data_IF_882304560700
#
_entry.id   IF_882304560700
#
_cell.length_a   1.000
_cell.length_b   1.000
_cell.length_c   1.000
_cell.angle_alpha   90.00
_cell.angle_beta   90.00
_cell.angle_gamma   90.00
#
_symmetry.space_group_name_H-M   'P 1'
#
loop_
_entity.id
_entity.type
_entity.pdbx_description
1 polymer ?
#
# COMPACT_ATOMS: atom_id res chain seq x y z
N UNK A 1 3.44 -9.55 8.48
CA UNK A 1 3.49 -8.33 10.08
C UNK A 1 4.84 -8.58 9.76
N UNK A 2 5.82 -8.58 8.96
CA UNK A 2 7.12 -8.92 9.07
C UNK A 2 8.28 -7.40 8.93
N UNK A 3 7.31 -6.98 7.74
CA UNK A 3 8.17 -5.31 7.58
C UNK A 3 7.91 -4.75 8.55
N UNK A 4 6.82 -4.45 9.52
CA UNK A 4 6.72 -3.29 10.49
C UNK A 4 7.50 -3.45 11.61
N UNK A 5 7.68 -4.89 11.76
CA UNK A 5 9.03 -5.08 12.62
C UNK A 5 10.33 -4.67 12.44
N UNK A 6 10.86 -5.05 11.24
CA UNK A 6 12.23 -4.15 10.74
C UNK A 6 12.03 -2.37 10.92
N UNK A 7 10.57 -2.35 10.08
CA UNK A 7 11.21 -0.57 10.68
C UNK A 7 11.10 -0.17 11.93
N UNK A 8 10.37 -0.85 12.29
CA UNK A 8 10.20 -0.27 14.05
C UNK A 8 11.45 -0.78 15.13
N UNK A 9 12.21 -1.51 15.04
CA UNK A 9 13.51 -2.05 15.75
C UNK A 9 14.36 -1.17 15.25
N UNK A 10 15.39 -0.47 15.88
CA UNK A 10 16.14 0.88 15.89
C UNK A 10 17.15 0.23 15.72
N UNK A 11 17.55 -1.31 16.50
CA UNK A 11 18.88 -1.82 16.38
C UNK A 11 19.15 -2.27 15.11
N UNK A 12 18.09 -2.17 14.36
CA UNK A 12 18.67 -2.93 12.56
C UNK A 12 18.93 -1.18 11.81
N UNK A 13 20.33 -1.25 11.56
CA UNK A 13 21.34 -0.17 10.79
C UNK A 13 20.92 -0.48 9.34
N UNK A 14 20.79 -1.46 8.90
CA UNK A 14 20.82 -1.13 7.21
C UNK A 14 19.62 -2.92 6.97
N UNK A 15 18.60 -2.35 5.83
CA UNK A 15 18.06 -2.89 5.35
C UNK A 15 18.53 -3.15 3.81
N UNK A 16 18.71 -4.14 3.68
CA UNK A 16 18.93 -4.56 1.84
C UNK A 16 17.66 -5.02 1.42
N UNK A 17 17.45 -4.34 0.01
CA UNK A 17 16.50 -5.28 -0.69
C UNK A 17 16.66 -5.19 -2.31
N UNK A 18 16.29 -6.10 -2.64
CA UNK A 18 17.07 -6.27 -4.63
C UNK A 18 16.52 -5.42 -5.39
N UNK A 19 15.22 -4.85 -5.18
CA UNK A 19 14.27 -4.18 -5.92
C UNK A 19 13.85 -2.90 -4.78
N UNK A 20 13.24 -1.46 -5.17
CA UNK A 20 12.51 -0.53 -4.62
C UNK A 20 11.30 -1.04 -4.28
N UNK A 21 10.60 -1.78 -5.44
CA UNK A 21 9.18 -2.00 -5.61
C UNK A 21 8.46 -3.50 -4.58
N UNK A 22 10.03 -3.99 -4.30
CA UNK A 22 10.04 -5.54 -3.35
C UNK A 22 9.68 -4.93 -2.04
N UNK A 23 10.17 -3.77 -1.54
CA UNK A 23 10.15 -3.02 0.02
C UNK A 23 8.89 -2.73 0.03
N UNK A 24 8.74 -1.47 -0.75
CA UNK A 24 7.48 -0.71 -1.00
C UNK A 24 6.69 0.05 -2.34
N UNK A 25 6.01 0.35 -2.99
CA UNK A 25 5.77 0.14 -4.57
C UNK A 25 5.18 1.72 -4.23
N UNK A 26 4.48 2.35 -3.50
CA UNK A 26 4.42 3.64 -2.70
C UNK A 26 5.05 4.05 -1.84
N UNK A 27 5.52 5.76 -1.77
CA UNK A 27 6.17 5.98 -0.35
C UNK A 27 7.38 5.41 -0.20
N UNK A 28 8.21 5.02 -1.08
CA UNK A 28 10.08 4.28 -0.32
C UNK A 28 10.59 5.88 -0.20
N UNK A 29 10.38 6.79 -0.79
CA UNK A 29 11.49 7.87 -0.75
C UNK A 29 11.07 8.37 1.03
N UNK A 30 9.75 8.28 1.38
CA UNK A 30 9.14 8.53 2.97
C UNK A 30 9.97 7.41 3.92
N UNK A 31 9.44 6.58 3.86
CA UNK A 31 10.42 5.45 4.44
C UNK A 31 12.45 5.82 4.68
N UNK A 32 12.25 5.66 3.50
CA UNK A 32 14.08 5.72 3.45
C UNK A 32 14.35 7.29 4.00
N UNK A 33 13.75 8.48 3.76
CA UNK A 33 13.74 9.73 4.68
C UNK A 33 14.15 9.08 5.78
N UNK A 34 12.76 8.86 6.32
CA UNK A 34 12.62 8.37 7.91
C UNK A 34 13.91 7.41 8.47
N UNK A 35 14.04 6.61 7.75
CA UNK A 35 15.40 5.82 8.15
C UNK A 35 16.23 6.43 8.56
N UNK A 36 17.13 7.61 7.40
CA UNK A 36 17.93 8.34 7.48
C UNK A 36 18.17 8.96 8.30
N UNK A 37 16.71 9.69 8.76
CA UNK A 37 17.22 10.78 10.12
C UNK A 37 16.98 9.85 11.14
N UNK A 38 17.26 8.53 11.75
CA UNK A 38 17.38 8.00 12.43
C UNK A 38 18.99 7.40 12.36
N UNK A 39 19.76 7.73 11.17
CA UNK A 39 21.13 7.37 10.91
C UNK A 39 21.01 5.99 10.42
N UNK A 40 19.76 5.17 9.71
CA UNK A 40 19.71 3.71 9.69
C UNK A 40 20.14 4.37 8.28
N UNK A 41 20.02 2.51 6.54
CA UNK A 41 20.07 3.04 5.44
C UNK A 41 19.33 2.27 5.24
N UNK A 42 18.77 1.96 3.76
CA UNK A 42 18.20 0.89 2.89
C UNK A 42 19.13 1.19 1.58
N UNK A 43 19.36 -0.08 1.23
CA UNK A 43 20.68 -0.18 0.15
C UNK A 43 19.17 -1.33 -0.94
N UNK A 44 19.37 -0.66 -1.75
CA UNK A 44 19.20 -1.38 -3.10
C UNK A 44 20.11 -2.16 -4.23
N UNK A 45 20.06 -2.91 -4.68
CA UNK A 45 21.31 -4.08 -5.13
C UNK A 45 20.91 -3.91 -6.70
N UNK A 46 19.37 -3.52 -7.04
CA UNK A 46 18.89 -3.50 -8.31
C UNK A 46 17.96 -2.41 -8.30
N UNK A 47 18.68 -1.35 -8.90
CA UNK A 47 17.71 -0.17 -8.68
C UNK A 47 16.91 -0.20 -10.03
N UNK A 48 16.59 -0.73 -10.97
CA UNK A 48 15.40 -1.09 -12.02
C UNK A 48 14.75 -1.35 -11.78
N UNK A 49 13.34 -0.55 -11.96
CA UNK A 49 12.07 -1.40 -12.22
C UNK A 49 11.69 -2.11 -13.10
N UNK A 50 11.46 -3.11 -12.90
CA UNK A 50 10.81 -4.21 -14.09
C UNK A 50 9.55 -3.36 -14.52
N UNK A 51 9.09 -2.36 -15.53
CA UNK A 51 8.29 -2.21 -15.95
C UNK A 51 6.69 -2.80 -15.95
N UNK A 52 6.79 -4.20 -15.93
CA UNK A 52 5.63 -4.95 -15.96
C UNK A 52 4.85 -5.02 -14.50
N UNK A 53 5.93 -4.66 -13.49
CA UNK A 53 5.44 -4.38 -12.56
C UNK A 53 4.65 -3.42 -12.08
N UNK A 54 4.51 -1.87 -12.87
CA UNK A 54 4.04 -1.01 -12.53
C UNK A 54 2.41 -0.83 -12.91
N UNK A 55 2.35 -1.77 -14.32
CA UNK A 55 0.98 -2.01 -14.56
C UNK A 55 -0.02 -2.76 -13.68
N UNK A 56 0.25 -4.00 -13.13
CA UNK A 56 0.08 -4.67 -12.41
C UNK A 56 -0.30 -4.02 -11.29
N UNK A 57 0.16 -3.29 -10.63
CA UNK A 57 -0.07 -2.28 -9.03
C UNK A 57 -0.99 -1.36 -9.25
N UNK A 58 -0.97 -0.26 -10.48
CA UNK A 58 -2.07 0.57 -10.64
C UNK A 58 -3.51 -0.55 -10.77
N UNK A 59 -3.35 -1.31 -11.48
CA UNK A 59 -4.50 -2.55 -11.49
C UNK A 59 -5.32 -2.85 -10.27
N UNK A 60 -4.31 -3.30 -9.25
CA UNK A 60 -4.89 -3.61 -8.04
C UNK A 60 -5.13 -2.55 -7.31
N UNK A 61 -4.68 -1.11 -7.58
CA UNK A 61 -5.28 0.09 -6.19
C UNK A 61 -6.80 -0.02 -7.37
N UNK A 62 -6.86 0.27 -8.92
CA UNK A 62 -8.13 0.44 -9.19
C UNK A 62 -9.08 -0.23 -8.79
N UNK A 63 -8.66 -1.75 -8.61
CA UNK A 63 -9.84 -3.09 -8.30
C UNK A 63 -10.20 -2.76 -7.05
N UNK A 64 -9.11 -2.25 -6.00
CA UNK A 64 -9.56 -2.09 -4.76
C UNK A 64 -10.62 -1.08 -4.57
N UNK A 65 -10.41 0.48 -5.19
CA UNK A 65 -10.85 1.32 -5.53
C UNK A 65 -12.65 1.31 -5.46
N UNK A 66 -12.39 1.00 -6.75
CA UNK A 66 -13.77 0.02 -7.69
C UNK A 66 -14.32 -0.67 -6.20
N UNK A 67 -14.06 -1.76 -6.27
CA UNK A 67 -14.60 -2.69 -4.83
C UNK A 67 -15.20 -1.92 -3.71
N UNK A 68 -14.58 -0.83 -3.14
CA UNK A 68 -14.75 0.22 -1.94
C UNK A 68 -15.80 0.90 -2.80
N UNK A 69 -16.01 1.88 -3.62
CA UNK A 69 -17.06 2.37 -4.29
C UNK A 69 -18.35 1.49 -4.53
N UNK A 70 -18.30 0.49 -4.57
CA UNK A 70 -19.43 -0.44 -5.45
C UNK A 70 -19.60 -0.97 -3.85
N UNK A 71 -19.11 -1.00 -2.93
CA UNK A 71 -19.71 -1.74 -1.63
C UNK A 71 -20.35 -0.24 -0.97
N UNK A 72 -20.23 0.64 -1.47
CA UNK A 72 -20.60 2.17 -0.52
C UNK A 72 -21.96 2.21 -1.31
N UNK A 73 -22.07 1.86 -2.85
CA UNK A 73 -23.24 1.85 -3.45
C UNK A 73 -24.08 1.06 -3.22
N UNK A 74 -24.32 -0.39 -2.73
CA UNK A 74 -24.54 -1.09 -2.62
C UNK A 74 -25.30 -1.18 -1.21
N UNK A 75 -24.43 -0.45 -0.07
CA UNK A 75 -24.37 0.15 0.91
C UNK A 75 -25.88 0.64 1.04
N UNK A 76 -26.08 2.41 0.22
CA UNK A 76 -26.78 2.66 0.03
C UNK A 76 -27.94 2.28 -0.32
N UNK A 77 -28.21 1.75 -1.78
CA UNK A 77 -28.93 1.06 -2.38
C UNK A 77 -30.29 0.37 -1.34
N UNK A 78 -29.44 -0.19 -0.59
CA UNK A 78 -30.00 -1.42 0.69
C UNK A 78 -30.50 -0.19 1.71
N UNK A 79 -29.89 0.42 2.40
CA UNK A 79 -30.65 1.48 3.19
C UNK A 79 -31.79 2.31 2.17
N UNK A 80 -31.81 2.42 0.83
CA UNK A 80 -33.23 3.41 0.67
C UNK A 80 -34.13 2.10 0.74
N UNK A 81 -33.84 1.22 0.21
CA UNK A 81 -35.06 0.00 -0.30
C UNK A 81 -35.69 -0.44 1.61
N UNK A 82 -34.82 -0.25 2.25
CA UNK A 82 -35.34 -0.50 3.85
C UNK A 82 -36.49 0.61 4.39
N UNK A 83 -35.76 1.89 3.45
CA UNK A 83 -36.70 3.10 4.11
C UNK A 83 -38.55 3.11 3.39
N UNK A 84 -38.00 2.59 1.98
CA UNK A 84 -38.93 2.44 0.39
C UNK A 84 -39.96 1.38 1.38
N UNK A 85 -39.08 0.33 1.65
CA UNK A 85 -40.36 -0.64 2.48
C UNK A 85 -41.40 -0.91 3.92
N UNK A 86 -40.27 0.55 4.82
CA UNK A 86 -40.71 0.92 6.11
C UNK A 86 -42.42 2.21 5.84
N UNK A 87 -42.35 2.68 4.57
CA UNK A 87 -43.45 3.82 4.16
C UNK A 87 -44.17 3.16 3.28
N UNK A 88 -44.34 1.90 2.97
CA UNK A 88 -45.19 0.86 2.48
C UNK A 88 -46.14 0.23 3.74
#
# INVERSE_FOLDING_TARGET
>A
KGMMRLLRNPEIQTIVVEHRDRLMRFGFEYVESALAAQGRKVVVIEPDEVTDDIVRDLHEVIVSMCARLYGKRCARHRAQKALDALHE
#
